data_IF_881015139716
#
_entry.id   IF_881015139716
#
_cell.length_a   1.000
_cell.length_b   1.000
_cell.length_c   1.000
_cell.angle_alpha   90.00
_cell.angle_beta   90.00
_cell.angle_gamma   90.00
#
_symmetry.space_group_name_H-M   'P 1'
#
loop_
_entity.id
_entity.type
_entity.pdbx_description
1 polymer ?
#
# COMPACT_ATOMS: atom_id res chain seq x y z
N UNK A 1 -7.18 5.11 -5.33
CA UNK A 1 -6.26 4.79 -6.49
C UNK A 1 -6.98 3.85 -7.32
N UNK A 2 -6.94 2.73 -6.44
CA UNK A 2 -7.49 1.43 -7.45
C UNK A 2 -9.23 1.40 -7.84
N UNK A 3 -9.91 1.68 -7.38
CA UNK A 3 -10.90 1.27 -7.49
C UNK A 3 -12.00 3.04 -8.08
N UNK A 4 -10.69 3.92 -7.95
CA UNK A 4 -11.32 5.62 -7.66
C UNK A 4 -12.65 5.64 -7.06
N UNK A 5 -13.02 4.75 -5.66
CA UNK A 5 -14.24 4.92 -5.23
C UNK A 5 -13.50 5.18 -3.81
N UNK A 6 -14.61 5.49 -2.95
CA UNK A 6 -14.37 5.31 -1.37
C UNK A 6 -14.31 3.71 -1.12
N UNK A 7 -13.70 3.59 -0.16
CA UNK A 7 -13.66 1.84 0.38
C UNK A 7 -14.61 1.23 1.07
N UNK A 8 -15.54 2.38 1.78
CA UNK A 8 -16.52 2.57 2.66
C UNK A 8 -17.51 4.08 2.61
N UNK A 9 -18.50 3.77 1.76
CA UNK A 9 -19.72 5.21 1.46
C UNK A 9 -21.28 4.63 2.16
N UNK A 10 -21.89 5.65 2.69
CA UNK A 10 -23.18 5.45 3.31
C UNK A 10 -23.42 6.95 3.14
N UNK A 11 -25.08 7.12 2.95
CA UNK A 11 -25.48 8.42 2.81
C UNK A 11 -25.90 9.02 4.48
N UNK A 12 -25.31 8.11 5.78
CA UNK A 12 -25.48 8.30 7.15
C UNK A 12 -24.77 8.11 7.77
N UNK A 13 -24.08 8.70 8.61
CA UNK A 13 -23.05 8.58 9.22
C UNK A 13 -22.96 7.22 10.13
N UNK A 14 -24.38 6.78 10.55
CA UNK A 14 -24.39 5.71 11.17
C UNK A 14 -24.07 4.38 10.31
N UNK A 15 -24.70 4.51 9.40
CA UNK A 15 -24.30 3.31 7.91
C UNK A 15 -22.98 3.70 7.94
N UNK A 16 -22.27 4.81 7.99
CA UNK A 16 -20.74 4.38 7.55
C UNK A 16 -20.16 3.84 8.66
N UNK A 17 -20.38 3.91 9.73
CA UNK A 17 -20.08 3.04 11.15
C UNK A 17 -19.72 1.58 11.15
N UNK A 18 -21.36 1.37 10.43
CA UNK A 18 -21.98 -0.20 10.08
C UNK A 18 -20.71 -0.99 8.98
N UNK A 19 -20.74 0.38 7.86
CA UNK A 19 -19.96 -0.10 6.79
C UNK A 19 -18.43 -0.74 6.70
N UNK A 20 -17.54 0.58 8.10
CA UNK A 20 -16.62 0.01 8.33
C UNK A 20 -16.40 -0.78 8.88
N UNK A 21 -17.24 -1.06 10.50
CA UNK A 21 -17.39 -2.08 11.18
C UNK A 21 -17.56 -3.49 10.46
N UNK A 22 -18.45 -3.66 9.65
CA UNK A 22 -18.57 -4.66 9.27
C UNK A 22 -17.42 -5.25 8.17
N UNK A 23 -16.37 -4.43 7.30
CA UNK A 23 -15.55 -4.51 6.92
C UNK A 23 -15.66 -5.44 5.16
N UNK A 24 -16.79 -5.30 4.79
CA UNK A 24 -17.44 -5.40 3.48
C UNK A 24 -16.76 -3.87 2.66
N UNK A 25 -16.42 -4.06 1.58
CA UNK A 25 -15.11 -3.82 0.51
C UNK A 25 -15.44 -4.37 -0.61
N UNK A 26 -15.85 -3.06 -1.70
CA UNK A 26 -15.89 -3.91 -2.79
C UNK A 26 -14.86 -4.05 -3.34
N UNK A 27 -14.49 -4.89 -4.33
CA UNK A 27 -13.22 -6.15 -4.46
C UNK A 27 -12.41 -4.76 -5.77
N UNK A 28 -11.26 -5.01 -5.64
CA UNK A 28 -10.32 -4.65 -7.02
C UNK A 28 -10.49 -5.11 -7.92
N UNK A 29 -10.89 -4.91 -8.92
CA UNK A 29 -10.76 -5.31 -10.37
C UNK A 29 -9.25 -5.67 -10.82
N UNK A 30 -9.54 -7.45 -10.37
CA UNK A 30 -8.68 -8.58 -10.87
C UNK A 30 -7.94 -8.65 -12.41
N UNK A 31 -8.47 -7.97 -13.20
CA UNK A 31 -8.12 -7.70 -14.65
C UNK A 31 -7.35 -6.58 -15.03
N UNK A 32 -7.18 -5.92 -14.31
CA UNK A 32 -6.29 -4.71 -14.22
C UNK A 32 -4.95 -4.60 -13.21
N UNK A 33 -5.03 -5.02 -11.99
CA UNK A 33 -5.04 -4.92 -10.87
C UNK A 33 -3.92 -6.29 -10.40
N UNK A 34 -2.74 -7.05 -10.39
CA UNK A 34 -2.10 -8.18 -9.41
C UNK A 34 -2.56 -8.33 -8.40
N UNK A 35 -3.03 -9.74 -8.17
CA UNK A 35 -3.48 -10.16 -6.74
C UNK A 35 -2.85 -9.49 -5.48
N UNK A 36 -1.54 -9.17 -5.56
CA UNK A 36 -0.75 -8.97 -4.54
C UNK A 36 -1.17 -7.21 -4.25
N UNK A 37 -1.59 -6.24 -5.10
CA UNK A 37 -1.96 -5.05 -4.27
C UNK A 37 -3.39 -5.68 -4.11
N UNK A 38 -4.12 -6.66 -4.36
CA UNK A 38 -5.82 -6.88 -3.48
C UNK A 38 -5.18 -7.14 -2.05
N UNK A 39 -4.52 -7.79 -1.74
CA UNK A 39 -4.13 -8.80 -0.60
C UNK A 39 -3.21 -7.78 0.57
N UNK A 40 -2.56 -6.90 -0.13
CA UNK A 40 -2.04 -5.69 0.37
C UNK A 40 -2.79 -4.62 0.52
N UNK A 41 -4.16 -4.42 0.36
CA UNK A 41 -5.07 -3.29 0.61
C UNK A 41 -6.16 -3.96 1.59
N UNK A 42 -6.16 -5.30 1.15
CA UNK A 42 -7.37 -5.95 2.44
C UNK A 42 -6.55 -6.37 3.92
N UNK A 43 -5.31 -6.62 3.53
CA UNK A 43 -4.50 -6.33 4.95
C UNK A 43 -4.71 -5.23 5.94
N UNK A 44 -4.42 -3.54 4.55
CA UNK A 44 -4.67 -2.89 5.50
C UNK A 44 -6.24 -2.33 6.31
N UNK A 45 -7.27 -2.59 5.41
CA UNK A 45 -8.37 -2.97 5.66
C UNK A 45 -9.24 -3.15 6.76
N UNK A 46 -8.09 -4.20 6.89
CA UNK A 46 -8.78 -5.39 8.28
C UNK A 46 -9.43 -4.34 9.57
N UNK A 47 -10.77 -5.17 9.89
CA UNK A 47 -11.11 -4.64 11.10
C UNK A 47 -10.80 -4.84 12.70
N UNK A 48 -9.94 -5.58 12.12
CA UNK A 48 -9.04 -6.03 13.67
C UNK A 48 -7.94 -5.63 13.60
N UNK A 49 -7.62 -4.08 14.44
CA UNK A 49 -6.37 -3.99 14.25
C UNK A 49 -5.17 -4.18 14.38
N UNK A 50 -5.12 -5.22 15.44
CA UNK A 50 -4.07 -6.23 15.33
C UNK A 50 -3.90 -7.43 14.37
N UNK A 51 -4.19 -7.28 13.14
CA UNK A 51 -4.01 -7.64 11.92
C UNK A 51 -3.54 -7.03 11.00
N UNK A 52 -3.56 -5.67 11.10
CA UNK A 52 -3.04 -4.66 10.30
C UNK A 52 -1.70 -5.15 10.37
N UNK A 53 -1.44 -5.01 8.99
CA UNK A 53 0.54 -4.65 9.02
C UNK A 53 0.52 -3.34 9.77
N UNK A 54 2.07 -3.13 10.29
CA UNK A 54 2.83 -1.91 10.83
C UNK A 54 3.24 -1.54 9.48
N UNK A 55 3.82 -0.14 9.51
CA UNK A 55 4.45 0.14 8.36
C UNK A 55 5.77 -0.96 7.79
N UNK A 56 6.32 -1.48 8.48
CA UNK A 56 8.20 -2.21 8.28
C UNK A 56 7.34 -3.67 8.16
N UNK A 57 6.37 -3.74 8.38
CA UNK A 57 5.47 -5.34 7.31
C UNK A 57 4.98 -5.12 6.45
N UNK A 58 4.23 -4.15 6.08
CA UNK A 58 3.99 -3.21 4.72
C UNK A 58 5.05 -2.86 4.05
N UNK A 59 6.81 -2.53 4.34
CA UNK A 59 7.83 -2.25 3.51
C UNK A 59 8.30 -3.40 3.11
N UNK A 60 7.89 -4.40 3.84
CA UNK A 60 8.60 -5.79 3.51
C UNK A 60 7.91 -6.51 2.63
N UNK A 61 7.04 -6.14 2.13
CA UNK A 61 6.18 -6.91 1.35
C UNK A 61 7.02 -7.07 -0.21
N UNK A 62 7.17 -7.62 -0.83
CA UNK A 62 7.59 -8.06 -2.35
C UNK A 62 7.05 -7.25 -3.17
N UNK A 63 6.21 -6.88 -3.41
CA UNK A 63 5.45 -5.71 -4.22
C UNK A 63 5.89 -4.11 -4.15
N UNK A 64 6.26 -3.93 -3.06
CA UNK A 64 6.75 -2.47 -2.63
C UNK A 64 8.29 -2.60 -2.41
N UNK A 65 9.37 -3.82 -2.45
CA UNK A 65 10.35 -4.08 -2.46
C UNK A 65 11.02 -2.61 -3.85
N UNK A 66 10.59 -3.23 -5.09
CA UNK A 66 11.36 -2.70 -6.12
C UNK A 66 11.59 -0.91 -6.19
N UNK A 67 10.54 -0.67 -5.36
CA UNK A 67 9.74 0.92 -5.46
C UNK A 67 10.39 1.52 -4.10
N UNK A 68 10.46 0.56 -2.88
CA UNK A 68 11.21 1.28 -1.78
C UNK A 68 13.11 0.95 -2.16
N UNK A 69 13.50 -0.33 -2.86
CA UNK A 69 15.02 0.01 -3.17
C UNK A 69 15.17 1.36 -3.92
N UNK A 70 14.32 1.99 -4.97
CA UNK A 70 14.88 2.67 -6.25
C UNK A 70 14.30 4.50 -5.01
N UNK A 71 13.59 4.15 -4.60
CA UNK A 71 13.46 5.79 -3.71
C UNK A 71 14.27 5.84 -2.55
N UNK A 72 14.57 4.88 -2.03
CA UNK A 72 15.62 5.27 -0.79
C UNK A 72 17.17 4.43 -0.57
N UNK A 73 17.50 4.19 -1.79
CA UNK A 73 18.82 3.59 -2.14
C UNK A 73 19.62 4.47 -3.45
N UNK A 74 18.72 4.81 -4.28
CA UNK A 74 18.77 5.39 -5.76
C UNK A 74 19.31 3.81 -6.37
N UNK A 75 18.78 2.81 -5.97
CA UNK A 75 19.11 1.63 -6.37
C UNK A 75 19.06 1.22 -7.79
N UNK A 76 19.90 1.50 -8.88
CA UNK A 76 20.21 1.92 -10.44
C UNK A 76 20.18 2.84 -11.13
N UNK A 77 20.64 4.54 -10.15
CA UNK A 77 21.05 5.39 -10.56
C UNK A 77 22.18 5.60 -10.02
N UNK A 78 23.19 5.02 -10.74
CA UNK A 78 24.53 5.09 -11.21
C UNK A 78 25.21 6.42 -11.14
N UNK A 79 24.37 7.07 -11.37
CA UNK A 79 24.93 8.71 -11.59
C UNK A 79 25.15 9.79 -10.39
N UNK A 80 23.93 9.35 -9.52
CA UNK A 80 23.42 9.66 -8.12
C UNK A 80 24.62 9.07 -7.47
N UNK A 81 25.14 7.78 -7.54
CA UNK A 81 25.79 6.90 -6.50
C UNK A 81 27.36 7.13 -6.79
N UNK A 82 27.58 7.82 -7.97
CA UNK A 82 28.87 8.23 -8.60
C UNK A 82 29.50 9.68 -8.37
N UNK A 83 28.28 10.44 -7.82
CA UNK A 83 28.12 11.91 -7.32
C UNK A 83 28.21 11.78 -5.71
N UNK A 84 27.59 10.89 -5.01
CA UNK A 84 27.83 10.39 -3.84
C UNK A 84 29.18 10.09 -3.14
N UNK A 85 30.04 8.74 -4.27
CA UNK A 85 31.33 8.66 -4.03
C UNK A 85 32.13 10.37 -4.02
N UNK A 86 31.92 10.71 -5.12
CA UNK A 86 33.18 11.82 -5.74
C UNK A 86 32.79 13.00 -4.58
N UNK A 87 32.02 12.72 -3.36
CA UNK A 87 31.52 13.90 -2.71
C UNK A 87 32.52 13.59 -1.44
N UNK A 88 32.45 12.08 -0.81
CA UNK A 88 33.23 11.56 -0.23
C UNK A 88 34.59 11.62 0.01
N UNK A 89 34.96 11.58 -0.83
CA UNK A 89 36.96 11.66 -1.24
C UNK A 89 37.67 12.84 -1.98
#
# INVERSE_FOLDING_TARGET
MCTHKRAFESETLVGLVRAITSGNVHPIDSTVYDRGIQDLVDSMLSVLPDKRPSIEKLMGKSILLPMIYNVFLDAGDDEMLNLKYKNLF
#
